data_IF_340569806169
#
_entry.id   IF_340569806169
#
_cell.length_a   1.000
_cell.length_b   1.000
_cell.length_c   1.000
_cell.angle_alpha   90.00
_cell.angle_beta   90.00
_cell.angle_gamma   90.00
#
_symmetry.space_group_name_H-M   'P 1'
#
loop_
_entity.id
_entity.type
_entity.pdbx_description
1 polymer ?
#
# COMPACT_ATOMS: atom_id res chain seq x y z
N UNK A 1 22.76 -15.14 98.20
CA UNK A 1 22.19 -14.10 97.79
C UNK A 1 22.62 -12.95 96.57
N UNK A 2 23.98 -13.51 95.40
CA UNK A 2 24.51 -12.37 94.74
C UNK A 2 23.44 -12.75 93.65
N UNK A 3 22.55 -13.57 92.77
CA UNK A 3 21.66 -13.79 91.50
C UNK A 3 21.09 -13.00 91.29
N UNK A 4 20.39 -12.00 92.52
CA UNK A 4 19.03 -11.29 92.24
C UNK A 4 19.68 -9.76 91.44
N UNK A 5 20.39 -9.72 91.80
CA UNK A 5 21.35 -8.46 90.88
C UNK A 5 22.06 -8.80 89.24
N UNK A 6 22.13 -9.65 89.31
CA UNK A 6 22.58 -10.52 87.60
C UNK A 6 20.71 -10.84 86.75
N UNK A 7 20.22 -11.15 87.23
CA UNK A 7 18.38 -11.55 87.31
C UNK A 7 18.44 -9.93 86.34
N UNK A 8 18.41 -8.82 87.45
CA UNK A 8 17.57 -7.54 86.98
C UNK A 8 18.83 -6.90 86.28
N UNK A 9 20.03 -6.94 85.58
CA UNK A 9 20.44 -6.35 84.50
C UNK A 9 19.62 -7.67 83.20
N UNK A 10 19.79 -9.08 83.37
CA UNK A 10 19.30 -9.53 82.25
C UNK A 10 18.30 -9.14 81.69
N UNK A 11 16.92 -8.59 82.70
CA UNK A 11 15.96 -8.50 82.22
C UNK A 11 15.88 -6.99 81.72
N UNK A 12 16.84 -6.12 82.11
CA UNK A 12 17.00 -4.34 81.46
C UNK A 12 17.42 -4.80 80.24
N UNK A 13 18.33 -5.96 80.29
CA UNK A 13 18.95 -6.16 78.27
C UNK A 13 17.82 -6.46 78.00
N UNK A 14 16.77 -7.60 78.59
CA UNK A 14 15.33 -7.94 77.50
C UNK A 14 14.60 -7.24 77.28
N UNK A 15 14.48 -6.08 77.89
CA UNK A 15 13.64 -5.28 77.47
C UNK A 15 14.22 -3.88 76.83
N UNK A 16 15.44 -3.76 76.91
CA UNK A 16 15.79 -2.55 75.86
C UNK A 16 15.83 -3.11 74.58
N UNK A 17 16.25 -4.71 74.66
CA UNK A 17 16.36 -5.16 73.50
C UNK A 17 14.84 -5.67 72.58
N UNK A 18 13.79 -5.64 73.54
CA UNK A 18 12.47 -5.45 72.98
C UNK A 18 11.74 -4.34 72.33
N UNK A 19 12.35 -3.25 72.91
CA UNK A 19 11.97 -2.01 72.84
C UNK A 19 12.62 -1.63 71.49
N UNK A 20 13.58 -2.08 71.09
CA UNK A 20 14.82 -1.83 69.97
C UNK A 20 14.27 -2.60 68.92
N UNK A 21 13.70 -3.89 68.52
CA UNK A 21 12.96 -4.35 67.88
C UNK A 21 11.76 -3.91 67.74
N UNK A 22 10.81 -3.61 68.60
CA UNK A 22 9.46 -2.83 68.06
C UNK A 22 9.78 -1.43 67.42
N UNK A 23 10.74 -0.64 67.91
CA UNK A 23 11.09 0.04 67.45
C UNK A 23 11.51 -0.16 65.75
N UNK A 24 12.25 -0.97 65.40
CA UNK A 24 12.73 -1.26 64.18
C UNK A 24 11.29 -1.78 63.08
N UNK A 25 10.84 -2.49 64.08
CA UNK A 25 9.19 -3.27 63.10
C UNK A 25 8.43 -1.97 62.65
N UNK A 26 8.16 -0.81 63.94
CA UNK A 26 7.60 0.00 63.44
C UNK A 26 7.99 1.04 62.13
N UNK A 27 9.31 1.05 62.43
CA UNK A 27 9.87 1.62 61.13
C UNK A 27 10.16 1.02 59.78
N UNK A 28 9.96 -0.38 60.00
CA UNK A 28 9.79 -0.93 58.73
C UNK A 28 7.91 -0.62 58.16
N UNK A 29 7.50 -1.10 59.13
CA UNK A 29 5.69 -0.60 58.60
C UNK A 29 5.50 0.77 57.80
N UNK A 30 5.90 1.50 58.42
CA UNK A 30 5.56 2.82 58.05
C UNK A 30 6.97 3.08 56.80
N UNK A 31 8.03 2.53 56.28
CA UNK A 31 8.29 2.68 55.34
C UNK A 31 7.43 1.93 54.35
N UNK A 32 7.12 0.39 54.61
CA UNK A 32 6.25 -0.32 53.81
C UNK A 32 5.10 0.64 52.98
N UNK A 33 4.18 0.68 53.63
CA UNK A 33 3.34 1.99 54.01
C UNK A 33 3.30 3.24 53.02
N UNK A 34 4.48 4.02 53.44
CA UNK A 34 5.08 5.11 52.13
C UNK A 34 5.48 4.85 50.93
N UNK A 35 6.00 3.38 50.76
CA UNK A 35 6.08 2.68 49.45
C UNK A 35 4.98 2.55 48.87
N UNK A 36 4.10 1.63 49.46
CA UNK A 36 2.05 1.64 48.74
C UNK A 36 1.76 2.99 48.58
N UNK A 37 2.07 3.76 48.99
CA UNK A 37 1.20 5.53 49.09
C UNK A 37 2.16 5.86 48.00
N UNK A 38 3.51 5.88 47.53
CA UNK A 38 4.21 6.65 46.59
C UNK A 38 3.94 5.62 45.16
N UNK A 39 3.83 4.02 45.21
CA UNK A 39 3.52 3.39 44.22
C UNK A 39 2.04 3.56 43.54
N UNK A 40 0.76 3.64 44.51
CA UNK A 40 -0.07 4.03 44.14
C UNK A 40 -0.77 5.77 43.76
N UNK A 41 -0.16 6.47 44.29
CA UNK A 41 0.36 8.20 43.58
C UNK A 41 0.72 7.95 42.28
N UNK A 42 1.99 7.16 41.83
CA UNK A 42 2.49 7.08 40.61
C UNK A 42 1.88 6.47 39.73
N UNK A 43 1.02 5.21 39.91
CA UNK A 43 -0.07 4.88 39.06
C UNK A 43 -1.12 5.19 38.80
N UNK A 44 -1.31 6.27 39.48
CA UNK A 44 -2.88 7.49 39.47
C UNK A 44 -2.41 8.28 38.67
N UNK A 45 -1.05 9.03 38.56
CA UNK A 45 -0.50 9.99 37.73
C UNK A 45 -0.31 9.12 36.29
N UNK A 46 -0.42 7.72 36.17
CA UNK A 46 0.66 7.60 35.02
C UNK A 46 -0.84 6.96 34.74
N UNK A 47 -2.34 6.58 35.14
CA UNK A 47 -3.35 6.73 34.55
C UNK A 47 -3.91 8.00 33.90
N UNK A 48 -3.63 9.06 34.36
CA UNK A 48 -4.33 10.23 34.21
C UNK A 48 -3.41 10.63 33.24
N UNK A 49 -1.87 10.52 32.97
CA UNK A 49 -1.31 11.35 32.19
C UNK A 49 -1.50 10.25 30.39
N UNK A 50 -2.11 9.05 30.72
CA UNK A 50 -2.42 8.24 29.64
C UNK A 50 -4.20 8.82 28.80
N UNK A 51 -4.93 8.72 29.79
CA UNK A 51 -6.08 9.82 29.83
C UNK A 51 -6.12 10.82 28.90
N UNK A 52 -5.63 11.63 29.59
CA UNK A 52 -5.27 12.95 28.86
C UNK A 52 -4.51 12.94 27.91
N UNK A 53 -3.53 11.91 27.54
CA UNK A 53 -2.89 11.65 26.19
C UNK A 53 -3.90 11.03 24.99
N UNK A 54 -4.74 10.43 25.60
CA UNK A 54 -5.63 9.78 24.56
C UNK A 54 -6.82 10.89 24.43
N UNK A 55 -7.13 11.84 24.89
CA UNK A 55 -8.35 12.56 25.07
C UNK A 55 -7.35 14.05 24.04
N UNK A 56 -6.47 14.31 24.47
CA UNK A 56 -5.60 15.29 23.57
C UNK A 56 -5.49 14.14 22.13
N UNK A 57 -5.02 13.31 21.82
CA UNK A 57 -5.25 12.66 20.72
C UNK A 57 -6.64 12.40 19.86
N UNK A 58 -7.23 12.26 20.44
CA UNK A 58 -8.60 12.16 20.07
C UNK A 58 -9.46 13.37 19.47
N UNK A 59 -8.89 14.77 20.36
CA UNK A 59 -9.08 16.00 20.06
C UNK A 59 -8.68 16.15 18.46
N UNK A 60 -6.85 16.21 18.56
CA UNK A 60 -5.86 16.62 17.19
C UNK A 60 -6.93 15.92 16.21
N UNK A 61 -7.32 14.63 16.43
CA UNK A 61 -7.54 13.49 15.38
C UNK A 61 -9.28 14.13 14.71
N UNK A 62 -10.00 14.40 15.44
CA UNK A 62 -11.42 15.35 15.49
C UNK A 62 -10.82 17.06 14.93
N UNK A 63 -10.11 17.73 14.89
CA UNK A 63 -9.91 18.66 14.75
C UNK A 63 -9.43 18.35 13.29
N UNK A 64 -8.33 17.35 12.89
CA UNK A 64 -8.15 17.30 11.36
C UNK A 64 -8.81 16.51 10.47
N UNK A 65 -9.96 15.83 11.16
CA UNK A 65 -11.30 15.77 10.26
C UNK A 65 -11.63 16.97 10.07
N UNK A 66 -12.32 17.36 11.11
CA UNK A 66 -12.78 18.49 10.88
C UNK A 66 -12.15 19.70 9.77
N UNK A 67 -10.60 20.00 10.03
CA UNK A 67 -10.30 20.98 9.51
C UNK A 67 -10.50 20.10 7.55
N UNK A 68 -9.92 19.11 7.66
CA UNK A 68 -9.91 18.59 6.56
C UNK A 68 -11.57 18.39 5.42
N UNK A 69 -12.50 17.96 6.40
CA UNK A 69 -13.68 18.61 6.20
C UNK A 69 -14.19 19.95 5.30
N UNK A 70 -13.59 20.97 5.77
CA UNK A 70 -13.87 21.90 5.95
C UNK A 70 -13.25 22.46 4.70
N UNK A 71 -11.80 22.01 4.75
CA UNK A 71 -11.24 22.06 3.09
C UNK A 71 -11.25 21.31 2.01
N UNK A 72 -12.02 20.58 2.09
CA UNK A 72 -12.91 20.14 0.88
C UNK A 72 -13.96 20.24 0.93
N UNK A 73 -15.13 20.83 1.52
CA UNK A 73 -16.15 21.69 1.66
C UNK A 73 -15.85 23.23 0.48
N UNK A 74 -14.70 23.68 0.91
CA UNK A 74 -13.89 25.34 0.27
C UNK A 74 -13.54 25.12 -1.41
N UNK A 75 -12.78 24.05 -1.28
CA UNK A 75 -11.99 23.35 -1.94
C UNK A 75 -13.13 22.98 -3.07
N UNK A 76 -13.88 22.19 -3.18
CA UNK A 76 -14.73 21.68 -3.67
C UNK A 76 -16.06 23.10 -4.36
N UNK A 77 -16.78 23.92 -3.58
CA UNK A 77 -17.10 24.82 -3.63
C UNK A 77 -16.18 25.75 -4.90
N UNK A 78 -15.25 26.12 -4.26
CA UNK A 78 -14.18 26.91 -5.50
C UNK A 78 -14.04 26.45 -6.71
N UNK A 79 -13.68 24.99 -6.44
CA UNK A 79 -13.08 24.54 -7.73
C UNK A 79 -14.76 24.56 -8.52
N UNK A 80 -15.56 24.03 -8.12
CA UNK A 80 -17.33 23.83 -8.73
C UNK A 80 -17.66 25.59 -9.49
N UNK A 81 -17.53 26.59 -8.56
CA UNK A 81 -16.76 27.76 -9.46
C UNK A 81 -16.50 27.78 -10.83
N UNK A 82 -15.43 27.81 -10.39
CA UNK A 82 -13.83 27.71 -11.54
C UNK A 82 -14.32 26.87 -12.41
N UNK A 83 -14.57 25.71 -12.53
CA UNK A 83 -14.61 24.63 -13.79
C UNK A 83 -16.00 25.56 -14.22
N UNK A 84 -17.29 25.76 -13.65
CA UNK A 84 -18.62 26.19 -14.43
C UNK A 84 -18.04 27.72 -14.96
N UNK A 85 -17.11 28.60 -14.27
CA UNK A 85 -16.81 29.44 -15.42
C UNK A 85 -16.31 29.35 -16.31
N UNK A 86 -14.52 28.17 -16.47
CA UNK A 86 -13.72 28.25 -17.37
C UNK A 86 -14.88 27.29 -18.86
N UNK A 87 -15.96 26.94 -17.82
CA UNK A 87 -16.96 26.01 -18.98
C UNK A 87 -17.83 27.28 -19.77
N UNK A 88 -18.18 27.94 -18.61
CA UNK A 88 -19.56 29.09 -19.56
C UNK A 88 -18.56 29.90 -20.44
N UNK A 89 -17.46 30.03 -20.09
CA UNK A 89 -16.45 30.99 -21.05
C UNK A 89 -16.21 30.25 -22.62
N UNK A 90 -15.90 29.06 -22.31
CA UNK A 90 -15.47 28.17 -23.04
C UNK A 90 -16.81 28.11 -24.22
N UNK A 91 -18.01 28.04 -23.77
CA UNK A 91 -19.37 27.55 -24.02
C UNK A 91 -20.11 28.58 -25.00
N UNK A 92 -19.33 29.78 -24.91
CA UNK A 92 -19.74 31.43 -25.51
C UNK A 92 -18.85 31.46 -26.77
N UNK A 93 -17.57 31.06 -26.30
CA UNK A 93 -16.85 31.25 -27.53
C UNK A 93 -17.21 29.95 -28.40
N UNK A 94 -17.07 28.79 -28.14
CA UNK A 94 -17.42 27.76 -28.78
C UNK A 94 -18.71 28.02 -29.99
N UNK A 95 -19.26 28.82 -29.12
CA UNK A 95 -20.90 28.85 -29.67
C UNK A 95 -20.78 30.24 -30.89
N UNK A 96 -20.28 31.04 -30.29
CA UNK A 96 -19.72 32.23 -31.08
C UNK A 96 -18.80 31.71 -32.55
N UNK A 97 -17.99 30.71 -32.14
CA UNK A 97 -17.17 30.25 -33.60
C UNK A 97 -18.11 29.46 -34.72
N UNK A 98 -19.11 28.44 -33.76
CA UNK A 98 -19.65 27.76 -34.76
C UNK A 98 -20.82 28.87 -35.50
N UNK A 99 -21.18 29.65 -35.30
CA UNK A 99 -21.91 30.48 -36.02
C UNK A 99 -21.35 31.50 -36.73
N UNK A 100 -20.17 31.57 -36.72
CA UNK A 100 -19.25 31.90 -37.09
C UNK A 100 -19.05 31.02 -38.77
N UNK A 101 -18.37 30.06 -38.22
CA UNK A 101 -18.30 28.58 -39.63
C UNK A 101 -19.37 28.75 -40.25
N UNK A 102 -20.53 28.51 -39.72
CA UNK A 102 -21.35 28.03 -40.71
C UNK A 102 -22.08 29.17 -41.76
N UNK A 103 -22.17 31.12 -40.95
CA UNK A 103 -22.15 32.02 -41.86
C UNK A 103 -21.31 32.08 -42.53
N UNK A 104 -19.84 32.07 -42.59
CA UNK A 104 -19.03 31.65 -43.74
C UNK A 104 -19.05 30.64 -44.61
N UNK A 105 -20.21 29.52 -44.22
CA UNK A 105 -19.89 28.44 -45.20
C UNK A 105 -21.78 29.02 -45.90
N UNK A 106 -22.19 30.00 -45.71
CA UNK A 106 -23.51 30.60 -46.28
C UNK A 106 -24.97 30.11 -46.30
N UNK A 107 -24.58 29.90 -44.64
CA UNK A 107 -25.58 29.63 -43.94
C UNK A 107 -26.87 30.58 -43.44
N UNK A 108 -27.48 30.98 -43.77
CA UNK A 108 -28.55 32.28 -42.81
C UNK A 108 -28.29 32.09 -41.38
N UNK A 109 -27.95 33.22 -40.67
CA UNK A 109 -28.42 33.74 -39.43
C UNK A 109 -29.36 32.42 -38.45
N UNK A 110 -30.30 32.44 -39.33
CA UNK A 110 -31.37 31.40 -38.72
C UNK A 110 -30.59 29.95 -38.46
N UNK A 111 -30.45 29.73 -39.67
CA UNK A 111 -29.78 28.21 -39.69
C UNK A 111 -28.48 27.88 -38.84
N UNK A 112 -27.54 29.37 -38.73
CA UNK A 112 -26.32 29.18 -38.17
C UNK A 112 -26.33 29.05 -36.94
N UNK A 113 -27.39 29.75 -36.36
CA UNK A 113 -28.11 29.76 -35.15
C UNK A 113 -28.15 28.27 -34.07
N UNK A 114 -29.44 27.92 -35.35
CA UNK A 114 -29.78 26.30 -35.06
C UNK A 114 -28.87 25.40 -34.69
N UNK A 115 -27.71 25.29 -35.91
CA UNK A 115 -27.01 24.81 -36.25
C UNK A 115 -25.71 24.63 -34.67
N UNK A 116 -25.56 25.73 -34.35
CA UNK A 116 -24.55 26.05 -33.23
C UNK A 116 -25.34 25.37 -32.04
N UNK A 117 -26.60 25.53 -31.82
CA UNK A 117 -27.10 25.67 -30.93
C UNK A 117 -27.67 23.91 -31.07
N UNK A 118 -28.18 23.45 -32.09
CA UNK A 118 -28.09 21.57 -32.15
C UNK A 118 -26.70 21.08 -31.26
N UNK A 119 -26.05 21.56 -31.69
CA UNK A 119 -24.75 20.59 -31.24
C UNK A 119 -24.52 20.85 -30.10
N UNK A 120 -24.58 21.76 -29.22
CA UNK A 120 -24.31 22.22 -28.21
C UNK A 120 -24.86 21.64 -27.44
N UNK A 121 -26.46 21.47 -27.61
CA UNK A 121 -27.38 20.81 -27.23
C UNK A 121 -27.62 19.18 -27.02
N UNK A 122 -27.11 18.82 -28.32
CA UNK A 122 -27.05 17.34 -27.98
C UNK A 122 -26.08 17.06 -27.38
N UNK A 123 -24.77 17.76 -27.21
CA UNK A 123 -23.60 17.70 -26.08
C UNK A 123 -24.05 17.43 -25.06
N UNK A 124 -25.18 18.60 -24.70
CA UNK A 124 -25.55 19.00 -22.99
C UNK A 124 -26.60 17.40 -22.73
N UNK A 125 -27.55 17.02 -23.65
CA UNK A 125 -28.69 15.60 -23.76
C UNK A 125 -27.74 14.70 -23.02
N UNK A 126 -26.75 14.39 -23.99
CA UNK A 126 -25.91 13.15 -23.76
C UNK A 126 -25.46 13.21 -22.57
N UNK A 127 -24.77 13.89 -21.77
CA UNK A 127 -24.51 14.36 -20.53
C UNK A 127 -25.65 14.10 -19.48
N UNK A 128 -26.98 14.96 -20.20
CA UNK A 128 -27.94 14.54 -19.10
C UNK A 128 -28.37 13.17 -18.89
N UNK A 129 -28.01 12.78 -20.35
CA UNK A 129 -29.21 11.08 -20.25
C UNK A 129 -27.69 9.91 -19.88
N UNK A 130 -26.58 10.38 -19.64
CA UNK A 130 -25.65 9.64 -18.45
C UNK A 130 -25.90 9.75 -17.10
N UNK A 131 -26.17 10.86 -16.74
CA UNK A 131 -26.31 11.67 -15.34
C UNK A 131 -27.56 10.86 -15.13
N UNK A 132 -28.05 10.38 -15.99
CA UNK A 132 -29.56 9.45 -15.60
C UNK A 132 -29.40 8.11 -15.52
N UNK A 133 -28.49 7.55 -16.61
CA UNK A 133 -28.31 6.19 -16.68
C UNK A 133 -27.44 5.63 -15.57
N UNK A 134 -26.59 6.61 -14.91
CA UNK A 134 -25.77 6.31 -13.73
C UNK A 134 -26.66 6.05 -12.51
N UNK A 135 -27.86 7.01 -12.34
CA UNK A 135 -28.76 7.18 -10.88
C UNK A 135 -29.61 5.57 -11.65
N UNK A 136 -29.72 5.38 -12.28
CA UNK A 136 -30.63 4.06 -12.83
C UNK A 136 -29.94 2.73 -12.72
N UNK A 137 -28.22 3.12 -12.49
CA UNK A 137 -26.96 2.04 -12.65
C UNK A 137 -27.05 1.24 -14.20
N UNK A 138 -27.34 1.95 -14.77
CA UNK A 138 -26.89 1.46 -16.20
C UNK A 138 -25.74 1.80 -16.82
N UNK A 139 -25.29 1.19 -17.71
CA UNK A 139 -23.94 1.51 -18.67
C UNK A 139 -24.15 2.52 -19.24
N UNK A 140 -23.16 3.88 -18.95
CA UNK A 140 -23.01 5.18 -19.41
C UNK A 140 -21.83 5.45 -20.62
N UNK A 141 -21.20 4.27 -20.66
CA UNK A 141 -20.47 4.20 -21.53
C UNK A 141 -20.49 4.16 -23.17
N UNK A 142 -21.24 4.44 -23.69
CA UNK A 142 -21.92 4.78 -24.87
C UNK A 142 -22.36 6.05 -24.61
N UNK A 143 -22.91 6.61 -24.12
CA UNK A 143 -23.39 7.78 -23.75
C UNK A 143 -22.38 9.06 -23.45
N UNK A 144 -21.22 8.57 -22.76
CA UNK A 144 -20.30 9.07 -22.64
C UNK A 144 -19.55 9.29 -24.16
N UNK A 145 -19.59 8.15 -24.66
CA UNK A 145 -18.81 8.50 -25.36
C UNK A 145 -19.46 9.18 -27.33
N UNK A 146 -20.85 9.90 -26.85
CA UNK A 146 -21.63 10.23 -27.34
C UNK A 146 -21.24 11.80 -27.61
N UNK A 147 -21.14 12.56 -26.01
CA UNK A 147 -20.58 13.33 -25.70
C UNK A 147 -19.51 13.61 -25.79
N UNK A 148 -18.57 13.24 -25.73
CA UNK A 148 -17.11 13.11 -26.05
C UNK A 148 -17.05 13.02 -27.88
N UNK A 149 -17.51 12.58 -28.53
CA UNK A 149 -18.05 12.98 -30.19
C UNK A 149 -18.12 14.25 -30.27
N UNK A 150 -19.73 14.58 -29.96
CA UNK A 150 -20.22 15.65 -30.41
C UNK A 150 -18.61 16.93 -29.39
N UNK A 151 -18.48 16.46 -28.60
CA UNK A 151 -17.37 18.13 -28.05
C UNK A 151 -16.11 17.98 -28.82
N UNK A 152 -15.78 16.69 -29.48
CA UNK A 152 -14.58 16.97 -30.35
C UNK A 152 -15.27 17.30 -31.54
N UNK A 153 -16.40 17.29 -32.18
CA UNK A 153 -16.53 17.88 -33.69
C UNK A 153 -16.77 19.36 -33.60
N UNK A 154 -17.62 19.84 -31.95
CA UNK A 154 -17.36 21.16 -32.07
C UNK A 154 -15.83 21.92 -31.76
N UNK A 155 -14.75 20.47 -31.48
CA UNK A 155 -13.47 21.52 -31.28
C UNK A 155 -12.78 21.60 -32.76
N UNK A 156 -13.40 20.78 -33.48
CA UNK A 156 -12.94 20.54 -35.29
C UNK A 156 -13.59 22.11 -36.01
N UNK A 157 -14.67 22.44 -35.36
CA UNK A 157 -15.84 23.62 -36.32
C UNK A 157 -14.90 24.70 -35.30
N UNK A 158 -13.76 24.55 -34.48
CA UNK A 158 -13.70 25.94 -33.41
C UNK A 158 -12.61 25.70 -34.34
N UNK A 159 -11.61 24.86 -34.50
CA UNK A 159 -10.00 24.66 -35.03
C UNK A 159 -10.50 25.79 -36.67
N UNK A 160 -11.27 24.95 -37.27
CA UNK A 160 -11.62 25.54 -38.95
C UNK A 160 -11.61 26.98 -38.83
N UNK A 161 -12.95 27.61 -37.82
CA UNK A 161 -13.27 29.00 -37.87
C UNK A 161 -12.30 30.00 -37.53
N UNK A 162 -11.42 29.84 -36.66
CA UNK A 162 -9.86 30.66 -36.01
C UNK A 162 -8.84 30.51 -36.42
N UNK A 163 -8.66 29.63 -37.63
CA UNK A 163 -7.14 28.90 -38.05
C UNK A 163 -5.86 29.32 -36.86
N UNK A 164 -4.71 28.69 -37.12
CA UNK A 164 -3.63 29.14 -36.51
C UNK A 164 -3.33 28.42 -35.02
N UNK A 165 -2.86 29.56 -34.07
CA UNK A 165 -3.00 29.47 -32.97
C UNK A 165 -4.02 28.78 -31.53
N UNK A 166 -5.03 30.03 -32.30
CA UNK A 166 -6.18 30.34 -31.53
C UNK A 166 -6.85 29.58 -32.09
N UNK A 167 -7.06 28.79 -33.24
CA UNK A 167 -7.96 27.56 -34.03
C UNK A 167 -7.59 25.88 -32.82
N UNK A 168 -6.01 26.09 -32.78
CA UNK A 168 -5.99 24.80 -32.08
C UNK A 168 -6.14 25.16 -30.19
N UNK A 169 -5.99 26.44 -29.55
CA UNK A 169 -6.49 26.73 -28.57
C UNK A 169 -7.81 26.39 -28.39
N UNK A 170 -8.84 26.77 -29.08
CA UNK A 170 -10.50 26.44 -29.20
C UNK A 170 -10.75 25.05 -29.32
N UNK A 171 -9.70 24.69 -30.10
CA UNK A 171 -10.35 23.59 -30.72
C UNK A 171 -9.90 22.35 -29.41
N UNK A 172 -8.79 22.20 -29.13
CA UNK A 172 -8.64 21.22 -27.46
C UNK A 172 -9.69 21.47 -26.41
N UNK A 173 -9.92 23.07 -26.30
CA UNK A 173 -10.67 23.83 -25.14
C UNK A 173 -12.44 22.69 -25.17
N UNK A 174 -12.45 22.97 -26.06
CA UNK A 174 -14.05 22.00 -26.26
C UNK A 174 -14.36 20.38 -25.51
N UNK A 175 -13.30 19.80 -26.06
CA UNK A 175 -13.11 18.09 -25.37
C UNK A 175 -13.01 18.32 -24.09
N UNK A 176 -11.70 19.25 -23.59
CA UNK A 176 -11.24 19.48 -22.25
C UNK A 176 -12.32 19.91 -21.14
N UNK A 177 -13.06 20.36 -22.16
CA UNK A 177 -14.59 21.16 -20.71
C UNK A 177 -15.26 20.14 -20.62
N UNK A 178 -15.48 19.24 -21.49
CA UNK A 178 -16.41 17.85 -21.75
C UNK A 178 -16.02 16.45 -20.88
N UNK A 179 -14.63 16.78 -20.93
CA UNK A 179 -14.34 16.15 -19.76
C UNK A 179 -14.24 16.23 -18.57
N UNK A 180 -13.38 17.42 -17.89
CA UNK A 180 -13.84 18.34 -16.88
C UNK A 180 -15.33 18.18 -16.28
N UNK A 181 -15.96 18.59 -16.96
CA UNK A 181 -17.33 18.44 -16.58
C UNK A 181 -17.56 16.55 -16.26
N UNK A 182 -17.49 15.74 -17.17
CA UNK A 182 -17.97 14.73 -16.80
C UNK A 182 -17.30 14.04 -15.74
N UNK A 183 -16.13 14.66 -15.55
CA UNK A 183 -15.01 14.14 -14.25
C UNK A 183 -15.55 14.76 -12.92
N UNK A 184 -16.22 15.86 -12.92
CA UNK A 184 -16.73 16.25 -11.82
C UNK A 184 -18.22 16.04 -11.51
N UNK A 185 -19.13 15.70 -12.32
CA UNK A 185 -20.52 15.47 -12.09
C UNK A 185 -20.29 13.56 -11.95
N UNK A 186 -19.78 13.12 -12.79
CA UNK A 186 -19.55 11.73 -12.50
C UNK A 186 -18.48 11.20 -11.51
N UNK A 187 -17.89 11.28 -10.21
CA UNK A 187 -16.84 10.99 -9.40
C UNK A 187 -16.82 9.51 -9.34
N UNK A 188 -16.13 9.02 -9.57
CA UNK A 188 -16.18 7.03 -9.94
C UNK A 188 -16.60 6.75 -8.69
N UNK A 189 -17.60 5.97 -7.79
CA UNK A 189 -18.05 6.10 -7.01
C UNK A 189 -17.43 4.36 -6.16
N UNK A 190 -16.22 3.59 -7.54
CA UNK A 190 -15.15 2.90 -7.05
C UNK A 190 -14.34 3.31 -6.53
N UNK A 191 -13.66 2.95 -5.04
CA UNK A 191 -12.77 3.44 -4.30
C UNK A 191 -11.39 2.93 -5.20
N UNK A 192 -10.33 3.67 -4.38
CA UNK A 192 -9.15 2.98 -4.85
C UNK A 192 -8.81 2.24 -4.45
N UNK A 193 -9.63 1.54 -3.81
CA UNK A 193 -9.31 0.27 -2.84
C UNK A 193 -10.08 -1.00 -4.28
N UNK A 194 -11.59 -0.64 -4.33
CA UNK A 194 -12.27 -1.60 -5.53
C UNK A 194 -11.47 -1.30 -6.88
N UNK A 195 -10.82 -0.40 -7.09
CA UNK A 195 -9.89 -0.49 -8.87
C UNK A 195 -8.33 -1.02 -8.36
N UNK A 196 -7.53 -1.14 -7.38
CA UNK A 196 -6.85 -2.11 -7.31
C UNK A 196 -7.25 -3.43 -7.23
N UNK A 197 -8.52 -3.60 -6.09
CA UNK A 197 -8.83 -5.34 -6.16
C UNK A 197 -9.01 -5.67 -7.78
N UNK A 198 -10.04 -4.55 -8.59
CA UNK A 198 -10.59 -5.18 -10.07
C UNK A 198 -8.98 -5.24 -11.14
N UNK A 199 -7.99 -4.21 -10.73
CA UNK A 199 -6.64 -4.19 -11.50
C UNK A 199 -6.12 -5.65 -11.53
N UNK A 200 -6.11 -6.11 -9.85
CA UNK A 200 -5.42 -7.28 -9.40
C UNK A 200 -5.69 -8.43 -10.29
N UNK A 201 -6.83 -8.86 -9.93
CA UNK A 201 -7.78 -9.79 -10.33
C UNK A 201 -7.56 -9.79 -11.98
N UNK A 202 -7.84 -8.96 -12.89
CA UNK A 202 -7.56 -8.78 -14.18
C UNK A 202 -6.33 -8.84 -13.98
N UNK A 203 -4.60 -8.72 -13.94
CA UNK A 203 -3.76 -9.14 -13.84
C UNK A 203 -3.42 -10.65 -13.70
N UNK A 204 -4.12 -11.09 -12.39
CA UNK A 204 -4.03 -12.52 -12.17
C UNK A 204 -4.10 -13.20 -13.47
N UNK A 205 -6.07 -13.00 -13.61
CA UNK A 205 -6.16 -13.74 -15.04
C UNK A 205 -5.30 -13.46 -16.39
N UNK A 206 -4.61 -12.02 -16.67
CA UNK A 206 -3.56 -12.52 -17.72
C UNK A 206 -2.27 -12.78 -17.93
N UNK A 207 -1.93 -12.46 -16.09
CA UNK A 207 -1.05 -13.64 -15.69
C UNK A 207 -0.99 -15.20 -15.86
N UNK A 208 -2.06 -15.49 -15.72
CA UNK A 208 -2.72 -17.18 -15.70
C UNK A 208 -2.83 -17.12 -17.38
N UNK A 209 -3.28 -16.76 -17.61
CA UNK A 209 -3.55 -16.83 -19.14
C UNK A 209 -1.82 -17.10 -19.71
N UNK A 210 -0.98 -15.94 -19.75
CA UNK A 210 0.09 -15.71 -20.14
C UNK A 210 1.24 -17.03 -19.94
N UNK A 211 0.99 -17.39 -18.59
CA UNK A 211 1.50 -19.05 -18.18
C UNK A 211 1.12 -20.28 -18.79
N UNK A 212 -0.17 -20.21 -18.72
CA UNK A 212 -1.10 -21.36 -19.59
C UNK A 212 -1.72 -20.98 -21.08
N UNK A 213 -0.93 -20.63 -22.41
CA UNK A 213 -1.31 -20.39 -23.26
C UNK A 213 -2.17 -21.78 -23.52
N UNK A 214 -1.92 -22.67 -24.07
CA UNK A 214 -2.59 -23.81 -24.22
C UNK A 214 -3.84 -24.19 -23.77
N UNK A 215 -3.85 -23.92 -21.96
CA UNK A 215 -5.26 -24.12 -21.15
C UNK A 215 -6.42 -23.06 -21.22
N UNK A 216 -5.37 -22.13 -21.51
CA UNK A 216 -6.64 -20.42 -22.00
C UNK A 216 -6.92 -20.64 -23.44
N UNK A 217 -6.27 -21.01 -24.36
CA UNK A 217 -6.78 -21.41 -25.72
C UNK A 217 -7.85 -22.50 -25.84
N UNK A 218 -7.91 -23.72 -24.88
CA UNK A 218 -9.05 -25.22 -24.88
C UNK A 218 -10.25 -23.91 -24.16
N UNK A 219 -10.05 -23.04 -22.98
CA UNK A 219 -10.59 -22.69 -22.31
C UNK A 219 -11.67 -21.74 -22.70
N UNK A 220 -10.93 -20.67 -23.74
CA UNK A 220 -11.80 -20.12 -24.67
C UNK A 220 -12.79 -20.65 -25.86
N UNK A 221 -12.23 -21.92 -26.14
CA UNK A 221 -13.21 -22.62 -26.88
C UNK A 221 -14.12 -23.34 -26.75
N UNK A 222 -14.12 -23.88 -25.43
CA UNK A 222 -15.44 -24.06 -24.18
C UNK A 222 -16.06 -23.34 -24.32
N UNK A 223 -15.79 -21.92 -23.79
CA UNK A 223 -16.71 -20.65 -23.60
C UNK A 223 -17.77 -20.18 -24.84
N UNK A 224 -17.10 -19.94 -26.18
CA UNK A 224 -17.22 -19.96 -27.54
C UNK A 224 -18.33 -21.21 -28.08
N UNK A 225 -18.28 -22.06 -27.72
CA UNK A 225 -18.59 -23.29 -27.99
C UNK A 225 -19.92 -23.27 -27.00
N UNK A 226 -20.05 -22.73 -26.00
CA UNK A 226 -21.45 -22.77 -24.68
C UNK A 226 -22.63 -22.00 -25.32
N UNK A 227 -23.12 -22.50 -25.79
CA UNK A 227 -24.48 -21.87 -26.80
C UNK A 227 -25.32 -21.14 -25.87
N UNK A 228 -25.65 -22.00 -24.59
CA UNK A 228 -26.32 -21.30 -23.84
C UNK A 228 -25.77 -20.37 -22.19
N UNK A 229 -24.67 -19.87 -22.54
CA UNK A 229 -23.88 -19.32 -21.50
C UNK A 229 -23.72 -20.10 -20.22
N UNK A 230 -23.81 -21.09 -19.89
CA UNK A 230 -24.09 -21.95 -19.00
C UNK A 230 -22.86 -21.76 -18.24
N UNK A 231 -22.20 -22.42 -18.66
CA UNK A 231 -20.54 -22.49 -18.46
C UNK A 231 -19.45 -21.12 -18.46
N UNK A 232 -19.32 -21.23 -17.10
CA UNK A 232 -18.63 -19.73 -16.11
C UNK A 232 -17.06 -20.03 -16.68
N UNK A 233 -16.15 -18.57 -16.26
CA UNK A 233 -14.77 -18.88 -17.24
C UNK A 233 -14.39 -19.48 -16.28
N UNK A 234 -14.49 -19.67 -14.78
CA UNK A 234 -14.00 -20.39 -14.11
C UNK A 234 -14.09 -22.57 -14.59
N UNK A 235 -15.08 -22.40 -14.44
CA UNK A 235 -15.33 -24.03 -15.05
C UNK A 235 -14.42 -24.07 -16.57
N UNK A 236 -14.79 -23.31 -17.50
CA UNK A 236 -14.08 -23.34 -18.36
C UNK A 236 -12.86 -23.81 -18.49
N UNK A 237 -12.13 -23.03 -17.62
CA UNK A 237 -10.43 -23.04 -17.12
C UNK A 237 -10.07 -24.40 -16.78
N UNK A 238 -11.28 -24.81 -15.56
CA UNK A 238 -10.57 -26.28 -14.95
C UNK A 238 -10.89 -27.32 -15.88
N UNK A 239 -12.20 -26.75 -16.84
CA UNK A 239 -11.82 -28.48 -17.59
C UNK A 239 -10.85 -28.22 -18.78
N UNK A 240 -10.37 -27.10 -19.46
CA UNK A 240 -9.65 -27.12 -20.18
C UNK A 240 -8.28 -27.55 -19.10
N UNK A 241 -8.02 -27.23 -18.09
CA UNK A 241 -7.17 -28.09 -17.40
C UNK A 241 -7.12 -29.12 -17.22
N UNK A 242 -8.21 -30.14 -16.78
CA UNK A 242 -8.32 -31.47 -17.24
C UNK A 242 -7.64 -31.94 -18.44
N UNK A 243 -8.74 -31.29 -19.50
CA UNK A 243 -8.15 -31.56 -21.05
C UNK A 243 -6.84 -31.80 -20.78
N UNK A 244 -5.88 -30.85 -20.96
CA UNK A 244 -4.65 -30.55 -21.21
C UNK A 244 -3.49 -31.62 -20.30
N UNK A 245 -3.78 -30.95 -19.29
CA UNK A 245 -2.65 -32.12 -18.09
C UNK A 245 -3.21 -33.24 -17.76
N UNK A 246 -4.51 -33.89 -17.56
CA UNK A 246 -5.45 -34.96 -17.53
C UNK A 246 -5.63 -34.62 -15.91
N UNK A 247 -5.62 -33.72 -15.12
CA UNK A 247 -6.22 -33.77 -13.70
C UNK A 247 -6.74 -32.72 -13.51
N UNK A 248 -7.96 -32.55 -12.41
CA UNK A 248 -8.78 -31.78 -11.45
C UNK A 248 -8.31 -30.79 -10.91
N UNK A 249 -6.86 -30.97 -10.10
CA UNK A 249 -6.27 -30.31 -9.77
C UNK A 249 -5.94 -28.89 -10.31
N UNK A 250 -6.24 -27.16 -9.81
CA UNK A 250 -5.27 -26.62 -10.27
C UNK A 250 -3.86 -26.26 -10.30
N UNK A 251 -2.90 -26.01 -11.20
CA UNK A 251 -1.73 -26.04 -10.91
C UNK A 251 -1.06 -27.24 -10.75
N UNK A 252 -1.74 -28.49 -11.10
CA UNK A 252 -0.78 -29.68 -10.87
C UNK A 252 -0.71 -29.99 -12.15
N UNK A 253 0.61 -30.63 -12.89
CA UNK A 253 1.01 -30.99 -13.92
C UNK A 253 1.21 -32.54 -13.97
N UNK A 254 1.23 -33.36 -15.44
CA UNK A 254 2.04 -34.56 -15.11
C UNK A 254 3.42 -34.72 -14.39
N UNK A 255 4.15 -33.29 -14.77
CA UNK A 255 5.24 -33.88 -14.39
C UNK A 255 5.45 -33.72 -12.93
N UNK A 256 4.78 -32.32 -12.07
CA UNK A 256 4.66 -32.25 -10.78
C UNK A 256 4.13 -33.36 -9.85
N UNK A 257 3.25 -34.13 -10.87
CA UNK A 257 2.41 -35.16 -10.05
C UNK A 257 3.56 -36.34 -10.19
N UNK A 258 4.24 -36.70 -11.00
CA UNK A 258 5.38 -37.20 -11.08
C UNK A 258 6.14 -36.90 -9.79
N UNK A 259 6.52 -35.56 -9.53
CA UNK A 259 7.87 -35.09 -8.89
C UNK A 259 7.22 -35.77 -7.27
N UNK A 260 6.17 -35.43 -7.06
CA UNK A 260 5.50 -35.36 -6.09
C UNK A 260 5.58 -36.86 -5.24
N UNK A 261 5.11 -37.99 -6.38
CA UNK A 261 5.20 -39.23 -5.77
C UNK A 261 6.54 -39.92 -5.95
N UNK A 262 7.50 -39.42 -6.35
CA UNK A 262 8.92 -39.09 -6.47
C UNK A 262 9.64 -39.27 -5.38
N UNK A 263 9.20 -37.80 -4.91
CA UNK A 263 9.72 -37.12 -3.38
C UNK A 263 8.82 -38.05 -2.25
N UNK A 264 7.81 -38.13 -2.77
CA UNK A 264 6.80 -39.27 -1.05
C UNK A 264 7.66 -40.87 -1.30
N UNK A 265 7.93 -41.30 -2.29
CA UNK A 265 8.85 -42.12 -2.36
C UNK A 265 10.13 -42.54 -1.65
N UNK A 266 11.08 -41.37 -2.12
CA UNK A 266 12.40 -40.89 -1.25
C UNK A 266 12.28 -40.85 0.17
N UNK A 267 11.12 -40.28 0.26
CA UNK A 267 10.88 -39.89 1.99
C UNK A 267 10.54 -41.15 2.53
N UNK A 268 9.89 -42.19 2.05
CA UNK A 268 9.47 -43.68 2.75
C UNK A 268 11.39 -44.43 2.42
N UNK A 269 11.58 -44.18 1.40
CA UNK A 269 12.82 -44.70 1.05
C UNK A 269 13.92 -44.46 2.72
N UNK A 270 14.22 -43.45 2.47
CA UNK A 270 14.70 -42.76 3.43
C UNK A 270 14.05 -43.25 5.13
N UNK A 271 13.09 -43.26 5.05
CA UNK A 271 12.53 -43.76 6.80
C UNK A 271 12.99 -45.17 6.74
N UNK A 272 12.90 -46.09 6.02
CA UNK A 272 13.05 -47.46 6.31
C UNK A 272 14.37 -48.00 6.04
N UNK A 273 15.40 -47.19 5.98
CA UNK A 273 16.94 -46.94 5.65
C UNK A 273 17.54 -46.18 7.00
N UNK A 274 16.86 -45.62 7.74
CA UNK A 274 17.67 -44.88 8.86
C UNK A 274 16.61 -45.36 10.05
N UNK A 275 17.46 -46.13 10.71
CA UNK A 275 17.28 -46.32 12.35
C UNK A 275 16.32 -45.68 13.45
N UNK A 276 15.56 -44.81 12.77
CA UNK A 276 15.50 -43.40 13.32
C UNK A 276 14.02 -42.58 13.16
N UNK A 277 13.32 -42.91 12.48
CA UNK A 277 11.69 -42.61 11.72
C UNK A 277 10.72 -43.94 11.66
N UNK A 278 10.17 -44.46 12.39
CA UNK A 278 9.36 -45.13 12.40
C UNK A 278 7.60 -44.45 11.41
N UNK A 279 7.07 -44.80 10.47
CA UNK A 279 6.29 -44.50 10.09
C UNK A 279 5.21 -44.03 11.37
N UNK A 280 4.86 -45.29 12.29
CA UNK A 280 4.41 -44.79 13.55
C UNK A 280 5.13 -43.42 14.24
N UNK A 281 6.14 -43.49 14.39
CA UNK A 281 6.43 -42.19 15.07
C UNK A 281 6.53 -40.62 14.64
N UNK A 282 6.36 -40.61 13.21
CA UNK A 282 5.98 -39.67 12.04
C UNK A 282 4.22 -39.48 12.43
N UNK A 283 3.65 -40.83 12.46
CA UNK A 283 2.05 -40.37 12.66
C UNK A 283 2.23 -40.00 14.00
N UNK A 284 2.14 -39.62 15.05
CA UNK A 284 2.25 -39.76 16.04
C UNK A 284 2.89 -38.07 16.21
N UNK A 285 4.00 -38.01 15.51
CA UNK A 285 4.65 -36.77 15.56
C UNK A 285 3.44 -35.46 14.75
N UNK A 286 2.92 -35.87 13.63
CA UNK A 286 1.37 -35.27 12.91
C UNK A 286 0.39 -35.23 13.88
N UNK A 287 0.41 -36.23 14.42
CA UNK A 287 -0.89 -36.54 15.47
C UNK A 287 -1.06 -35.56 16.90
N UNK A 288 0.05 -35.43 17.21
CA UNK A 288 0.78 -34.16 18.68
C UNK A 288 0.99 -33.05 18.03
N UNK A 289 1.05 -32.89 16.98
CA UNK A 289 0.97 -31.17 16.66
C UNK A 289 -0.16 -31.29 15.90
N UNK A 290 -1.41 -31.98 15.76
CA UNK A 290 -2.66 -31.51 15.21
C UNK A 290 -3.37 -31.52 16.92
N UNK A 291 -3.19 -32.26 18.07
CA UNK A 291 -3.55 -32.07 19.24
C UNK A 291 -2.85 -30.64 20.53
N UNK A 292 -1.82 -30.68 19.69
CA UNK A 292 -1.16 -29.60 20.49
C UNK A 292 -0.42 -28.66 19.42
N UNK A 293 -1.65 -27.74 18.78
CA UNK A 293 -1.20 -27.03 17.73
C UNK A 293 -0.31 -25.66 18.44
N UNK A 294 1.04 -25.80 18.25
CA UNK A 294 1.65 -24.72 18.94
C UNK A 294 1.66 -23.66 18.78
N UNK A 295 1.02 -23.17 20.83
CA UNK A 295 0.12 -22.15 20.54
C UNK A 295 1.09 -21.03 20.34
N UNK A 296 0.85 -19.82 19.45
CA UNK A 296 1.15 -18.88 19.41
C UNK A 296 1.24 -17.75 20.39
N UNK A 297 2.38 -18.44 21.31
CA UNK A 297 3.33 -18.35 22.55
C UNK A 297 4.70 -18.06 21.83
N UNK A 298 4.92 -16.81 21.69
CA UNK A 298 6.51 -16.45 21.13
C UNK A 298 7.57 -16.50 22.34
N UNK A 299 8.75 -17.31 22.03
CA UNK A 299 9.67 -17.78 22.87
C UNK A 299 10.84 -18.56 22.52
N UNK A 300 11.68 -18.57 21.09
CA UNK A 300 12.39 -19.12 20.74
C UNK A 300 13.51 -19.21 21.41
N UNK A 301 13.69 -19.81 22.60
CA UNK A 301 14.91 -20.43 23.24
C UNK A 301 16.06 -21.45 21.93
N UNK A 302 16.97 -20.41 21.75
CA UNK A 302 18.33 -21.43 21.04
C UNK A 302 18.61 -21.90 22.44
N UNK A 303 19.28 -23.53 22.50
CA UNK A 303 20.15 -23.72 23.28
C UNK A 303 21.85 -23.08 23.11
N UNK A 304 22.13 -22.67 23.89
CA UNK A 304 23.65 -22.27 23.93
C UNK A 304 24.82 -23.25 24.89
N UNK A 305 25.07 -24.15 23.94
CA UNK A 305 27.03 -24.65 25.18
C UNK A 305 27.17 -25.61 24.08
N UNK A 306 28.27 -25.14 22.33
CA UNK A 306 28.68 -26.72 22.76
C UNK A 306 30.38 -26.03 21.65
N UNK A 307 31.21 -26.43 22.15
CA UNK A 307 32.63 -25.87 21.53
C UNK A 307 32.72 -25.40 20.47
N UNK A 308 33.87 -24.37 19.65
CA UNK A 308 33.57 -23.94 18.46
C UNK A 308 34.37 -24.85 17.77
N UNK A 309 34.60 -25.70 16.35
CA UNK A 309 34.81 -26.26 15.60
C UNK A 309 34.95 -25.36 14.20
N UNK A 310 35.49 -24.71 13.85
CA UNK A 310 35.71 -23.94 12.36
C UNK A 310 35.14 -24.79 11.21
N UNK A 311 33.67 -24.46 10.81
CA UNK A 311 33.44 -24.91 9.95
C UNK A 311 33.26 -23.80 9.01
N UNK A 312 33.59 -24.06 7.62
CA UNK A 312 34.00 -22.95 6.31
C UNK A 312 32.79 -22.92 5.99
N UNK A 313 32.42 -22.20 5.00
CA UNK A 313 31.24 -21.33 4.17
C UNK A 313 30.25 -22.19 3.99
N UNK A 314 29.48 -22.44 4.03
CA UNK A 314 28.49 -23.13 4.01
C UNK A 314 27.72 -22.82 2.96
N UNK A 315 27.12 -22.98 1.79
CA UNK A 315 26.68 -22.82 0.56
C UNK A 315 25.53 -22.14 0.50
N UNK A 316 25.53 -20.71 -0.09
CA UNK A 316 24.26 -20.14 0.09
C UNK A 316 23.51 -20.27 -1.07
N UNK A 317 22.28 -20.83 0.15
CA UNK A 317 20.66 -20.82 -0.56
C UNK A 317 20.30 -19.62 -1.91
N UNK A 318 20.37 -20.41 -3.02
CA UNK A 318 19.28 -19.78 -3.64
C UNK A 318 19.83 -17.98 -4.26
N UNK A 319 20.90 -17.73 -4.81
CA UNK A 319 20.71 -16.47 -5.68
C UNK A 319 20.13 -16.46 -6.59
N UNK A 320 18.48 -15.95 -6.30
CA UNK A 320 16.98 -15.65 -7.19
C UNK A 320 18.14 -14.54 -7.68
N UNK A 321 18.35 -14.30 -9.10
CA UNK A 321 18.54 -13.77 -10.37
C UNK A 321 17.45 -12.77 -10.27
N UNK A 322 17.17 -11.77 -9.26
CA UNK A 322 16.14 -10.85 -9.80
C UNK A 322 16.51 -10.33 -11.29
N UNK A 323 16.12 -10.61 -12.38
CA UNK A 323 16.12 -9.85 -13.31
C UNK A 323 15.95 -8.88 -13.85
N UNK A 324 15.64 -7.91 -12.69
CA UNK A 324 16.05 -6.66 -12.43
C UNK A 324 17.43 -5.76 -13.04
N UNK A 325 17.83 -5.53 -14.11
CA UNK A 325 18.75 -4.49 -14.54
C UNK A 325 19.26 -3.83 -13.64
N UNK A 326 20.79 -3.48 -12.82
CA UNK A 326 20.85 -2.85 -11.72
C UNK A 326 20.57 -1.69 -12.13
N UNK A 327 19.97 -0.84 -11.27
CA UNK A 327 19.44 0.91 -11.86
C UNK A 327 21.01 1.73 -11.86
N UNK A 328 20.72 2.05 -13.04
CA UNK A 328 22.00 3.19 -13.40
C UNK A 328 22.84 3.86 -12.25
N UNK A 329 22.15 3.98 -11.20
CA UNK A 329 22.72 4.76 -10.46
C UNK A 329 23.44 4.15 -9.33
N UNK A 330 23.31 2.43 -9.50
CA UNK A 330 24.02 1.68 -8.96
C UNK A 330 25.51 1.10 -9.51
N UNK A 331 25.66 1.54 -10.52
CA UNK A 331 26.45 1.00 -11.64
C UNK A 331 27.68 2.56 -11.87
N UNK A 332 26.29 3.79 -11.83
CA UNK A 332 27.69 5.17 -11.74
C UNK A 332 28.47 5.60 -11.46
N UNK A 333 30.06 5.98 -11.92
CA UNK A 333 31.17 6.31 -11.61
C UNK A 333 30.41 7.80 -10.37
N UNK A 334 31.22 7.63 -9.10
CA UNK A 334 31.34 9.05 -8.59
C UNK A 334 31.54 9.97 -8.70
N UNK A 335 30.89 10.98 -9.12
CA UNK A 335 31.49 12.36 -9.78
C UNK A 335 32.26 13.02 -8.51
N UNK A 336 33.57 13.32 -9.17
CA UNK A 336 34.22 14.51 -8.13
C UNK A 336 33.55 15.45 -7.59
N UNK A 337 32.94 16.37 -8.25
CA UNK A 337 32.30 17.29 -7.86
C UNK A 337 31.43 17.07 -6.91
N UNK A 338 30.86 15.95 -6.44
CA UNK A 338 29.46 15.42 -5.60
C UNK A 338 29.87 14.96 -4.61
N UNK A 339 31.53 14.16 -4.64
CA UNK A 339 32.80 13.93 -3.28
C UNK A 339 32.88 15.31 -2.68
N UNK A 340 33.22 16.17 -3.54
CA UNK A 340 33.71 17.53 -2.99
C UNK A 340 32.36 18.39 -2.47
N UNK A 341 31.48 18.51 -2.61
CA UNK A 341 29.98 18.80 -1.83
C UNK A 341 29.94 17.95 -0.60
N UNK A 342 29.91 16.68 -0.55
CA UNK A 342 29.38 16.13 0.12
C UNK A 342 30.92 15.81 1.51
N UNK A 343 31.87 16.18 1.38
CA UNK A 343 33.57 16.89 2.11
C UNK A 343 32.68 18.01 2.74
N UNK A 344 32.53 19.48 2.10
CA UNK A 344 32.15 20.44 2.65
C UNK A 344 30.96 20.40 3.62
N UNK A 345 30.20 19.41 3.22
CA UNK A 345 28.93 18.74 4.17
C UNK A 345 28.98 18.22 5.69
N UNK A 346 29.93 17.35 4.87
CA UNK A 346 30.77 16.69 6.33
C UNK A 346 31.40 17.65 7.29
N UNK A 347 32.35 18.58 6.47
CA UNK A 347 32.97 19.24 7.71
C UNK A 347 32.34 20.42 8.34
N UNK A 348 30.89 20.73 7.53
CA UNK A 348 30.27 21.62 8.41
C UNK A 348 29.47 21.35 9.36
N UNK A 349 28.94 19.98 9.27
CA UNK A 349 28.10 19.67 9.89
C UNK A 349 27.74 17.72 10.32
N UNK A 350 29.03 16.92 10.69
CA UNK A 350 29.41 16.08 11.17
C UNK A 350 28.54 14.84 11.53
N UNK A 351 27.76 15.60 12.93
CA UNK A 351 26.71 14.74 13.30
C UNK A 351 25.48 14.86 12.42
N UNK A 352 25.22 15.88 11.30
CA UNK A 352 24.09 15.56 10.60
C UNK A 352 24.56 15.09 9.27
N UNK A 353 25.44 14.60 9.16
CA UNK A 353 26.15 13.85 7.80
C UNK A 353 25.53 12.13 7.63
N UNK A 354 24.30 12.27 7.20
CA UNK A 354 23.40 11.13 6.83
C UNK A 354 23.13 10.65 5.43
N UNK A 355 22.61 9.55 4.95
CA UNK A 355 22.83 9.36 3.33
C UNK A 355 21.40 10.12 3.15
N UNK A 356 19.97 10.58 3.52
CA UNK A 356 19.42 11.27 2.99
C UNK A 356 19.87 13.20 2.78
N UNK A 357 20.52 13.73 3.86
CA UNK A 357 21.20 14.64 3.90
C UNK A 357 22.20 15.20 2.39
N UNK A 358 22.88 13.96 2.23
CA UNK A 358 23.53 13.68 1.16
C UNK A 358 22.84 13.98 -0.21
N UNK A 359 21.80 13.11 -0.32
CA UNK A 359 20.68 12.62 -1.21
C UNK A 359 20.08 14.30 -1.34
N UNK A 360 19.52 14.55 -0.65
CA UNK A 360 19.02 16.29 -0.59
C UNK A 360 19.77 17.35 -0.98
N UNK A 361 20.86 17.10 -0.78
CA UNK A 361 22.68 18.00 -1.28
C UNK A 361 22.46 17.91 -2.66
N UNK A 362 22.59 16.82 -3.02
CA UNK A 362 23.06 16.76 -4.66
C UNK A 362 21.97 16.13 -5.49
N UNK A 363 20.43 16.04 -5.25
CA UNK A 363 19.14 15.46 -5.82
C UNK A 363 19.20 14.96 -6.30
N UNK A 364 20.04 13.42 -6.38
CA UNK A 364 20.41 12.54 -6.41
C UNK A 364 19.95 11.11 -5.75
N UNK A 365 19.80 10.06 -6.32
CA UNK A 365 18.80 9.06 -5.15
C UNK A 365 19.80 8.31 -4.02
N UNK A 366 18.88 7.54 -3.25
CA UNK A 366 19.65 7.81 -2.02
C UNK A 366 20.75 6.18 -1.64
N UNK A 367 20.93 5.36 -2.86
CA UNK A 367 21.88 4.68 -3.39
C UNK A 367 22.67 5.59 -3.77
N UNK A 368 23.35 6.13 -4.56
CA UNK A 368 24.19 7.02 -5.40
C UNK A 368 24.43 8.07 -4.22
N UNK A 369 23.82 8.55 -3.25
CA UNK A 369 23.96 9.38 -2.40
C UNK A 369 24.70 8.50 -1.17
N UNK A 370 24.13 7.11 -0.64
CA UNK A 370 24.91 6.59 0.30
C UNK A 370 26.61 6.11 -0.56
N UNK A 371 27.07 5.45 -1.69
CA UNK A 371 28.17 5.35 -2.15
C UNK A 371 29.07 6.73 -1.34
N UNK A 372 28.72 7.96 -1.83
CA UNK A 372 29.29 8.86 -1.76
C UNK A 372 29.49 9.24 -0.27
N UNK A 373 28.48 9.18 0.45
CA UNK A 373 28.68 9.13 2.20
C UNK A 373 29.75 8.15 2.44
N UNK A 374 30.06 6.90 2.12
CA UNK A 374 30.29 5.73 2.77
C UNK A 374 32.00 6.25 2.12
N UNK A 375 32.35 6.78 0.91
CA UNK A 375 33.27 7.08 0.07
C UNK A 375 34.00 8.32 1.43
N UNK A 376 33.52 9.17 1.14
CA UNK A 376 33.77 10.57 2.65
C UNK A 376 34.44 10.19 3.71
N UNK A 377 33.20 8.80 4.14
CA UNK A 377 33.73 8.58 5.64
C UNK A 377 34.83 7.66 5.51
N UNK A 378 35.40 6.73 4.54
CA UNK A 378 36.33 5.93 4.67
C UNK A 378 37.33 7.06 4.31
N UNK A 379 37.55 7.61 3.59
CA UNK A 379 38.40 8.39 3.62
C UNK A 379 38.96 9.61 4.97
N UNK A 380 37.61 10.20 5.56
CA UNK A 380 38.24 10.56 7.12
C UNK A 380 38.44 9.79 8.25
N UNK A 381 38.21 8.06 7.97
CA UNK A 381 38.40 6.90 9.00
C UNK A 381 40.25 7.11 8.52
N UNK A 382 40.15 6.89 7.67
CA UNK A 382 41.59 6.44 7.05
C UNK A 382 43.20 7.75 7.66
N UNK A 383 42.56 8.44 7.70
CA UNK A 383 43.51 9.78 8.42
C UNK A 383 43.22 9.91 10.23
#
# INVERSE_FOLDING_TARGET
MSDYRAERRADRTADAELKLKAKIETERLRAEERRKDAEAEEKRRRSQDAANAKERAAKKEAARVRRSALVAKVTSEAATLFVTSVMGAALVASYSSQLGYFRDHGANTLEATLGAFAIEAATWAFTALAARAERDHRPTGALRAGAFALAAFAGVLNFLHWGGVLGVAFGVLAPLAAILWDRRTHPSTRTREDQKRDGSAKRRTKDRESAHKAVAGIARSLVLADYDGALTESEAWRRAWRIEHGTDVLGMTPALRARSVDSARRFRDAGEDGDGFSPEALAVDALLSDLFPEGESGGSQRPSDGPAKKRGPLGGIGLSRSGRTARKDDVEPLAAADLDAARKLYDAAPARFSTPAVARLLGRSNQYAKRIRDAVKDERESH
#
